data_IF_725593866392
#
_entry.id   IF_725593866392
#
_cell.length_a   1.000
_cell.length_b   1.000
_cell.length_c   1.000
_cell.angle_alpha   90.00
_cell.angle_beta   90.00
_cell.angle_gamma   90.00
#
_symmetry.space_group_name_H-M   'P 1'
#
loop_
_entity.id
_entity.type
_entity.pdbx_description
1 polymer ?
#
# COMPACT_ATOMS: atom_id res chain seq x y z
N UNK A 1 -2.72 -5.37 -15.99
CA UNK A 1 -3.58 -6.03 -15.11
C UNK A 1 -3.60 -5.46 -13.58
N UNK A 2 -2.65 -5.15 -12.75
CA UNK A 2 -3.40 -4.67 -11.69
C UNK A 2 -4.25 -3.80 -11.93
N UNK A 3 -3.98 -2.26 -12.46
CA UNK A 3 -5.08 -1.54 -13.01
C UNK A 3 -6.09 -1.67 -13.50
N UNK A 4 -6.03 -3.03 -14.53
CA UNK A 4 -7.37 -3.70 -14.57
C UNK A 4 -8.46 -4.28 -13.29
N UNK A 5 -8.15 -4.55 -12.07
CA UNK A 5 -8.24 -4.97 -10.95
C UNK A 5 -8.63 -3.51 -9.89
N UNK A 6 -8.33 -2.23 -10.20
CA UNK A 6 -8.99 -1.36 -9.71
C UNK A 6 -10.31 -1.44 -9.85
N UNK A 7 -10.96 -1.54 -10.97
CA UNK A 7 -11.99 -1.75 -11.66
C UNK A 7 -12.92 -2.50 -11.16
N UNK A 8 -12.89 -3.25 -10.38
CA UNK A 8 -13.16 -4.51 -9.39
C UNK A 8 -13.97 -3.59 -8.21
N UNK A 9 -12.99 -1.99 -7.68
CA UNK A 9 -13.74 -1.45 -6.45
C UNK A 9 -13.31 -2.62 -4.99
N UNK A 10 -11.34 -2.83 -5.25
CA UNK A 10 -11.21 -3.60 -4.18
C UNK A 10 -11.74 -2.83 -2.82
N UNK A 11 -12.08 -3.39 -1.23
CA UNK A 11 -12.16 -2.87 -0.35
C UNK A 11 -10.59 -2.01 -0.17
N UNK A 12 -9.77 -2.99 0.15
CA UNK A 12 -8.35 -2.02 0.16
C UNK A 12 -7.19 -2.71 -0.45
N UNK A 13 -6.21 -2.11 -0.55
CA UNK A 13 -4.90 -2.16 -1.41
C UNK A 13 -3.65 -1.97 -0.75
N UNK A 14 -3.11 -3.28 0.02
CA UNK A 14 -1.83 -2.45 0.30
C UNK A 14 -0.49 -3.25 -0.83
N UNK A 15 0.74 -2.13 -0.44
CA UNK A 15 1.57 -2.71 -0.86
C UNK A 15 2.72 -1.92 -0.21
N UNK A 16 4.25 -1.97 -0.81
CA UNK A 16 5.45 -1.15 -0.16
C UNK A 16 5.22 0.28 -1.54
N UNK A 17 6.17 1.47 -0.94
CA UNK A 17 6.13 2.31 -1.78
C UNK A 17 5.79 2.04 -3.68
N UNK A 18 7.29 1.69 -3.84
CA UNK A 18 7.18 0.94 -5.58
C UNK A 18 6.10 0.77 -5.87
N UNK A 19 5.67 -0.54 -5.45
CA UNK A 19 4.74 -0.95 -5.79
C UNK A 19 3.07 0.20 -6.18
N UNK A 20 3.14 0.79 -5.04
CA UNK A 20 1.77 1.85 -4.98
C UNK A 20 2.28 2.89 -6.09
N UNK A 21 3.49 3.38 -5.94
CA UNK A 21 4.10 4.53 -7.32
C UNK A 21 4.00 3.80 -8.51
N UNK A 22 4.22 2.33 -8.80
CA UNK A 22 3.73 1.63 -10.30
C UNK A 22 1.92 1.33 -10.30
N UNK A 23 1.42 1.39 -9.20
CA UNK A 23 0.19 1.36 -9.53
C UNK A 23 -0.51 2.30 -9.38
N UNK A 24 0.02 3.70 -9.13
CA UNK A 24 -0.64 4.81 -9.50
C UNK A 24 0.01 5.83 -10.75
N UNK A 25 0.78 4.96 -11.79
CA UNK A 25 1.29 5.46 -12.72
C UNK A 25 2.10 6.44 -12.64
N UNK A 26 2.93 6.49 -11.17
CA UNK A 26 3.69 7.90 -11.03
C UNK A 26 5.48 7.35 -11.01
N UNK A 27 5.81 6.13 -11.11
CA UNK A 27 7.05 5.23 -11.44
C UNK A 27 7.75 6.33 -12.12
N UNK A 28 8.06 6.97 -11.76
CA UNK A 28 9.07 7.96 -12.54
C UNK A 28 10.47 6.96 -13.38
N UNK A 29 10.26 6.64 -14.36
CA UNK A 29 11.21 5.84 -15.05
C UNK A 29 12.02 4.82 -14.85
N UNK A 30 12.17 4.50 -13.16
CA UNK A 30 13.20 3.46 -13.03
C UNK A 30 12.58 2.15 -12.66
N UNK A 31 13.55 1.25 -13.62
CA UNK A 31 13.88 -0.22 -13.53
C UNK A 31 14.40 -0.25 -12.28
N UNK A 32 13.40 -0.96 -11.28
CA UNK A 32 14.41 -1.37 -10.08
C UNK A 32 13.34 -1.13 -8.99
N UNK A 33 13.21 -2.82 -8.14
CA UNK A 33 12.71 -2.89 -6.39
C UNK A 33 13.82 -2.20 -5.74
N UNK A 34 14.54 -0.71 -6.31
CA UNK A 34 15.59 -0.07 -5.32
C UNK A 34 14.70 0.70 -4.36
N UNK A 35 15.25 0.25 -2.97
CA UNK A 35 14.36 0.60 -1.43
C UNK A 35 14.62 1.87 -1.05
N UNK A 36 14.99 3.86 -1.84
CA UNK A 36 15.32 4.75 -1.87
C UNK A 36 13.71 5.29 -1.54
N UNK A 37 12.62 4.65 -2.37
CA UNK A 37 11.44 5.29 -2.09
C UNK A 37 10.78 4.93 -0.68
N UNK A 38 10.65 5.85 0.35
CA UNK A 38 9.87 5.63 1.56
C UNK A 38 8.34 5.84 1.50
N UNK A 39 7.71 4.87 2.33
CA UNK A 39 6.45 4.84 2.24
C UNK A 39 5.98 6.26 2.87
N UNK A 40 6.06 7.64 2.77
CA UNK A 40 6.17 8.64 3.01
C UNK A 40 6.23 9.64 1.46
N UNK A 41 7.04 9.16 0.70
CA UNK A 41 7.43 9.61 -0.50
C UNK A 41 5.89 9.05 -1.23
N UNK A 42 5.22 8.06 -1.05
CA UNK A 42 4.71 7.42 -1.86
C UNK A 42 3.19 7.62 -1.44
N UNK A 43 2.75 9.00 -0.88
CA UNK A 43 1.42 9.06 0.08
C UNK A 43 1.01 9.78 -0.69
N UNK A 44 1.14 10.57 -1.84
CA UNK A 44 0.33 10.94 -2.58
C UNK A 44 0.15 10.24 -3.72
N UNK A 45 0.78 9.51 -4.02
CA UNK A 45 0.58 8.22 -4.65
C UNK A 45 -0.38 7.44 -4.25
N UNK A 46 -0.91 7.18 -3.30
CA UNK A 46 -1.56 5.89 -2.92
C UNK A 46 -3.02 6.71 -2.45
N UNK A 47 -3.07 8.28 -2.27
CA UNK A 47 -4.42 8.76 -2.32
C UNK A 47 -5.06 8.86 -3.65
N UNK A 48 -4.71 8.34 -4.65
CA UNK A 48 -5.15 8.29 -6.52
C UNK A 48 -6.09 7.53 -6.33
N UNK A 49 -5.56 6.33 -6.51
CA UNK A 49 -6.05 4.92 -6.11
C UNK A 49 -7.57 4.88 -5.13
N UNK A 50 -6.92 5.62 -3.88
CA UNK A 50 -8.02 5.61 -2.84
C UNK A 50 -8.97 6.25 -3.09
N UNK A 51 -9.41 7.06 -3.83
CA UNK A 51 -10.00 8.28 -3.79
C UNK A 51 -11.37 7.79 -5.08
N UNK A 52 -10.12 7.42 -6.49
CA UNK A 52 -10.65 6.48 -7.45
C UNK A 52 -11.64 5.42 -7.22
N UNK A 53 -11.21 4.62 -6.30
CA UNK A 53 -11.70 3.01 -6.04
C UNK A 53 -12.68 3.20 -4.91
N UNK A 54 -12.44 4.31 -3.85
CA UNK A 54 -13.09 3.97 -2.77
C UNK A 54 -12.36 3.18 -1.06
N UNK A 55 -11.15 2.87 -2.07
CA UNK A 55 -10.41 1.72 -1.39
C UNK A 55 -9.61 2.51 -0.24
N UNK A 56 -9.49 1.69 0.99
CA UNK A 56 -8.23 1.92 1.89
C UNK A 56 -6.97 1.52 1.38
N UNK A 57 -5.98 2.49 1.22
CA UNK A 57 -4.33 2.34 0.55
C UNK A 57 -3.63 2.23 1.53
N UNK A 58 -2.57 0.89 1.96
CA UNK A 58 -1.92 0.96 2.94
C UNK A 58 -0.40 0.87 2.32
N UNK A 59 0.50 1.91 2.34
CA UNK A 59 1.70 1.66 1.94
C UNK A 59 2.60 1.65 2.75
N UNK A 60 3.25 0.19 3.05
CA UNK A 60 3.86 -0.04 4.04
C UNK A 60 5.81 0.10 4.25
N UNK A 61 6.48 0.17 5.07
CA UNK A 61 7.61 0.61 5.32
C UNK A 61 7.83 0.27 6.81
N UNK A 62 8.89 1.53 7.43
CA UNK A 62 9.37 1.20 8.73
C UNK A 62 8.23 1.59 9.18
N UNK A 63 7.61 2.84 8.91
CA UNK A 63 6.01 3.47 8.97
C UNK A 63 5.19 3.67 8.37
N UNK A 64 4.35 2.45 8.52
CA UNK A 64 3.10 2.28 7.56
C UNK A 64 1.83 3.65 6.92
N UNK A 65 1.80 4.05 6.62
CA UNK A 65 1.02 4.89 6.01
C UNK A 65 -0.43 4.32 5.35
N UNK A 66 -1.49 5.13 5.79
CA UNK A 66 -3.20 4.08 5.38
C UNK A 66 -3.60 5.64 5.30
N UNK A 67 -4.66 4.98 3.96
CA UNK A 67 -5.09 7.11 3.20
C UNK A 67 -6.61 6.26 2.63
N UNK A 68 -7.26 7.05 2.94
CA UNK A 68 -8.82 6.11 2.26
C UNK A 68 -9.57 7.55 1.40
N UNK A 69 -7.93 8.63 0.82
CA UNK A 69 -7.55 9.46 -0.27
C UNK A 69 -8.50 10.90 0.42
N UNK A 70 -8.23 11.07 1.59
CA UNK A 70 -8.80 12.34 2.28
C UNK A 70 -8.35 12.93 3.44
N UNK A 71 -8.08 10.82 4.38
CA UNK A 71 -7.38 10.88 5.65
C UNK A 71 -6.40 10.02 5.82
N UNK A 72 -5.40 10.20 6.55
CA UNK A 72 -4.22 9.67 6.18
C UNK A 72 -3.97 9.22 8.18
N UNK A 73 -3.58 8.26 8.23
CA UNK A 73 -3.29 7.76 9.92
C UNK A 73 -1.74 6.90 9.61
N UNK A 74 -0.77 7.15 10.21
CA UNK A 74 0.18 5.73 10.44
C UNK A 74 0.52 5.41 11.29
N UNK A 75 1.27 4.32 11.28
CA UNK A 75 1.46 3.40 12.42
C UNK A 75 3.10 2.80 12.41
N UNK A 76 3.69 3.11 13.48
CA UNK A 76 4.90 2.80 13.42
C UNK A 76 5.39 1.78 14.04
N UNK A 77 6.65 0.85 14.49
CA UNK A 77 6.82 -0.17 14.87
C UNK A 77 7.40 -0.85 14.08
N UNK A 78 7.00 -2.51 14.41
CA UNK A 78 8.03 -3.12 13.87
C UNK A 78 9.60 -3.52 13.88
N UNK A 79 9.79 -4.85 13.45
CA UNK A 79 11.78 -4.65 13.34
C UNK A 79 11.96 -4.93 12.15
N UNK A 80 13.23 -4.57 11.91
CA UNK A 80 14.08 -4.81 10.21
C UNK A 80 14.23 -6.45 10.13
N UNK A 81 14.56 -6.84 11.27
CA UNK A 81 14.16 -8.59 10.95
C UNK A 81 12.81 -9.15 10.36
N UNK A 82 12.07 -8.43 10.45
CA UNK A 82 10.88 -8.69 9.38
C UNK A 82 10.98 -8.45 8.04
N UNK A 83 11.90 -7.98 7.65
CA UNK A 83 12.34 -7.94 5.87
C UNK A 83 13.14 -9.34 5.53
N UNK A 84 14.08 -9.80 7.09
CA UNK A 84 14.75 -10.80 6.87
C UNK A 84 13.73 -12.29 6.61
N UNK A 85 12.31 -12.26 6.79
CA UNK A 85 11.37 -13.27 6.57
C UNK A 85 10.87 -13.16 5.36
N UNK A 86 10.50 -14.18 4.56
CA UNK A 86 9.94 -14.13 3.51
C UNK A 86 8.72 -14.70 3.90
N UNK A 87 7.58 -13.38 2.90
CA UNK A 87 5.83 -13.52 3.07
C UNK A 87 5.21 -12.83 4.48
N UNK A 88 6.08 -12.25 5.05
CA UNK A 88 5.84 -11.09 6.11
C UNK A 88 4.85 -10.41 5.26
N UNK A 89 5.23 -9.51 4.35
CA UNK A 89 4.31 -8.78 3.85
C UNK A 89 2.56 -9.49 3.08
N UNK A 90 2.78 -10.63 2.71
CA UNK A 90 1.82 -11.08 2.29
C UNK A 90 0.71 -11.40 2.93
N UNK A 91 1.28 -12.24 4.28
CA UNK A 91 0.41 -12.41 5.75
C UNK A 91 -0.25 -11.31 6.12
N UNK A 92 0.39 -10.24 6.35
CA UNK A 92 0.31 -8.90 6.59
C UNK A 92 -1.38 -8.74 5.49
N UNK A 93 -1.48 -9.18 4.60
CA UNK A 93 -2.48 -8.51 3.16
C UNK A 93 -3.49 -9.17 3.35
N UNK A 94 -3.00 -10.89 4.08
CA UNK A 94 -4.26 -11.90 4.57
C UNK A 94 -4.92 -11.15 5.68
N UNK A 95 -4.17 -10.75 6.65
CA UNK A 95 -4.97 -10.53 7.85
C UNK A 95 -5.90 -9.19 7.86
N UNK A 96 -5.23 -7.99 6.40
CA UNK A 96 -5.70 -6.50 6.07
C UNK A 96 -7.36 -7.31 5.65
N UNK A 97 -6.82 -7.96 4.47
CA UNK A 97 -8.52 -8.78 3.82
C UNK A 97 -9.39 -9.22 4.46
N UNK A 98 -9.06 -10.35 6.29
CA UNK A 98 -9.39 -10.63 7.22
C UNK A 98 -10.30 -9.55 7.90
N UNK A 99 -9.82 -8.06 8.39
CA UNK A 99 -10.59 -7.70 8.92
C UNK A 99 -11.17 -6.30 8.06
N UNK A 100 -11.54 -6.31 6.45
CA UNK A 100 -12.27 -5.56 5.68
C UNK A 100 -13.24 -6.86 5.40
N UNK A 101 -13.52 -7.58 6.22
CA UNK A 101 -14.42 -8.93 5.62
C UNK A 101 -15.89 -8.72 7.17
N UNK A 102 -15.30 -7.65 8.06
CA UNK A 102 -15.94 -7.52 9.60
C UNK A 102 -17.22 -6.82 9.15
N UNK A 103 -18.31 -6.40 9.54
CA UNK A 103 -19.14 -5.17 9.13
C UNK A 103 -18.90 -4.36 10.29
N UNK A 104 -18.74 -2.69 9.25
CA UNK A 104 -17.98 -1.47 9.39
C UNK A 104 -19.40 -0.51 10.50
#
# INVERSE_FOLDING_TARGET
FCQQILSLKPAAIRGNASEILALAGMSAGRRGVDSTDTAASALTAAQTPARQTHAVVVVTGEVDHITDGQRTRTVAGGDPLMTRVVGTGCALSAVVAAWCSLAG
#
